data_IF_490814314049
#
_entry.id   IF_490814314049
#
_cell.length_a   1.000
_cell.length_b   1.000
_cell.length_c   1.000
_cell.angle_alpha   90.00
_cell.angle_beta   90.00
_cell.angle_gamma   90.00
#
_symmetry.space_group_name_H-M   'P 1'
#
loop_
_entity.id
_entity.type
_entity.pdbx_description
1 polymer ?
#
# COMPACT_ATOMS: atom_id res chain seq x y z
N UNK A 1 -5.54 0.08 -12.65
CA UNK A 1 -4.28 -0.24 -12.27
C UNK A 1 -3.90 -1.45 -11.96
N UNK A 2 -3.29 -2.54 -12.25
CA UNK A 2 -3.16 -3.69 -11.92
C UNK A 2 -2.05 -3.81 -11.16
N UNK A 3 -1.97 -4.01 -10.09
CA UNK A 3 -0.88 -4.16 -8.93
C UNK A 3 -0.61 -5.62 -9.07
N UNK A 4 0.99 -5.91 -9.85
CA UNK A 4 1.71 -7.05 -9.41
C UNK A 4 1.53 -7.93 -8.00
N UNK A 5 0.98 -8.33 -7.32
CA UNK A 5 0.84 -9.33 -5.99
C UNK A 5 1.73 -10.44 -5.49
N UNK A 6 2.55 -11.17 -7.28
CA UNK A 6 3.60 -11.96 -6.96
C UNK A 6 4.73 -11.80 -7.18
N UNK A 7 5.63 -10.36 -7.01
CA UNK A 7 7.14 -10.39 -6.69
C UNK A 7 7.38 -11.00 -4.82
N UNK A 8 6.71 -12.13 -5.24
CA UNK A 8 8.17 -13.96 -4.29
C UNK A 8 8.44 -13.64 -3.22
N UNK A 9 7.50 -12.66 -2.02
CA UNK A 9 8.01 -12.09 -1.10
C UNK A 9 6.72 -12.06 -0.04
N UNK A 10 6.71 -12.15 1.29
CA UNK A 10 6.16 -12.08 2.31
C UNK A 10 5.16 -10.56 3.16
N UNK A 11 5.51 -9.52 1.52
CA UNK A 11 5.53 -8.82 1.53
C UNK A 11 4.26 -8.00 0.63
N UNK A 12 3.33 -7.38 0.50
CA UNK A 12 2.40 -6.49 -0.40
C UNK A 12 3.12 -5.23 -0.70
N UNK A 13 3.08 -5.17 -1.74
CA UNK A 13 3.52 -3.96 -1.89
C UNK A 13 2.73 -2.79 -2.83
N UNK A 14 2.07 -1.81 -2.32
CA UNK A 14 1.11 -0.78 -2.54
C UNK A 14 1.78 0.39 -3.67
N UNK A 15 1.27 0.50 -4.95
CA UNK A 15 2.10 1.84 -5.26
C UNK A 15 0.85 3.07 -5.22
N UNK A 16 0.99 4.26 -4.86
CA UNK A 16 0.27 5.11 -4.23
C UNK A 16 1.23 6.22 -5.34
N UNK A 17 0.26 6.77 -6.59
CA UNK A 17 0.70 7.85 -7.63
C UNK A 17 -0.32 9.23 -6.55
N UNK A 18 0.69 10.05 -6.68
CA UNK A 18 0.80 11.48 -6.16
C UNK A 18 0.53 12.04 -6.96
N UNK A 19 -0.94 13.22 -7.09
CA UNK A 19 -0.53 14.65 -8.14
C UNK A 19 0.57 15.25 -7.58
N UNK A 20 1.31 15.81 -8.71
CA UNK A 20 2.28 16.76 -9.19
C UNK A 20 2.45 17.67 -7.91
N UNK A 21 0.97 18.10 -7.24
CA UNK A 21 1.37 18.89 -5.89
C UNK A 21 1.49 18.50 -4.38
N UNK A 22 2.16 17.11 -4.58
CA UNK A 22 2.55 16.47 -3.10
C UNK A 22 3.99 15.89 -3.36
N UNK A 23 4.63 16.35 -3.00
CA UNK A 23 5.96 16.08 -2.79
C UNK A 23 6.00 14.35 -2.12
N UNK A 24 6.15 13.37 -2.78
CA UNK A 24 6.60 12.43 -2.34
C UNK A 24 7.77 12.28 -1.27
N UNK A 25 9.09 13.41 -1.30
CA UNK A 25 9.86 13.22 -0.17
C UNK A 25 9.51 13.87 1.02
N UNK A 26 8.13 14.60 1.19
CA UNK A 26 7.53 15.16 2.41
C UNK A 26 6.81 14.03 3.23
N UNK A 27 6.63 12.89 2.54
CA UNK A 27 5.97 11.87 3.48
C UNK A 27 6.25 11.80 4.68
N UNK A 28 5.57 11.43 5.75
CA UNK A 28 6.18 10.70 6.64
C UNK A 28 6.03 9.04 6.48
N UNK A 29 6.81 8.38 6.82
CA UNK A 29 7.00 7.06 6.68
C UNK A 29 6.19 6.24 7.61
N UNK A 30 6.02 6.82 9.13
CA UNK A 30 5.87 6.33 10.18
C UNK A 30 4.18 6.60 10.42
N UNK A 31 3.77 7.43 9.75
CA UNK A 31 2.51 8.13 9.72
C UNK A 31 1.48 6.95 8.78
N UNK A 32 2.35 6.36 7.68
CA UNK A 32 1.28 5.85 6.60
C UNK A 32 0.76 4.67 7.13
N UNK A 33 -0.50 4.40 7.09
CA UNK A 33 -1.37 3.14 7.85
C UNK A 33 -2.50 3.47 6.40
N UNK A 34 -2.06 1.71 6.13
CA UNK A 34 -3.44 0.92 5.04
C UNK A 34 -4.50 0.43 6.04
N UNK A 35 -6.09 0.55 5.52
CA UNK A 35 -7.06 0.65 5.77
C UNK A 35 -6.79 1.36 7.65
N UNK A 36 -6.02 2.36 7.77
CA UNK A 36 -6.16 3.22 8.91
C UNK A 36 -5.44 2.13 10.18
N UNK A 37 -5.27 0.85 9.37
CA UNK A 37 -4.97 -0.27 11.05
C UNK A 37 -3.70 -1.32 10.39
N UNK A 38 -3.24 -0.82 9.22
CA UNK A 38 -1.82 -1.79 9.48
C UNK A 38 -0.65 -0.76 9.21
N UNK A 39 0.05 -0.34 9.82
CA UNK A 39 1.52 0.31 9.32
C UNK A 39 2.02 -0.02 8.42
N UNK A 40 2.35 0.72 7.35
CA UNK A 40 3.59 0.59 6.55
C UNK A 40 4.68 -0.06 7.20
N UNK A 41 5.77 -1.12 6.37
CA UNK A 41 6.65 -1.87 7.46
C UNK A 41 8.34 -0.90 6.50
N UNK A 42 7.75 -1.04 5.04
CA UNK A 42 8.89 0.19 4.34
C UNK A 42 8.43 1.23 3.33
N UNK A 43 8.35 2.33 3.30
CA UNK A 43 7.85 3.14 1.94
C UNK A 43 9.71 3.85 1.25
N UNK A 44 9.44 3.27 -0.16
CA UNK A 44 10.04 4.60 -1.17
C UNK A 44 9.31 5.06 -2.11
N UNK A 45 9.73 6.08 -1.53
CA UNK A 45 9.36 7.29 -2.95
C UNK A 45 10.24 7.43 -4.15
N UNK A 46 9.55 7.48 -5.26
CA UNK A 46 10.23 7.49 -6.75
C UNK A 46 10.19 9.29 -7.05
N UNK A 47 10.82 10.11 -6.83
CA UNK A 47 10.66 11.03 -7.81
C UNK A 47 10.62 11.66 -8.90
N UNK A 48 11.33 10.99 -9.78
CA UNK A 48 11.44 10.59 -10.96
C UNK A 48 9.89 10.48 -11.72
N UNK A 49 9.55 8.98 -10.48
CA UNK A 49 7.85 9.08 -11.39
C UNK A 49 6.81 9.34 -10.59
N UNK A 50 6.88 10.30 -9.76
CA UNK A 50 5.67 10.97 -8.67
C UNK A 50 4.46 9.93 -8.17
N UNK A 51 6.02 8.62 -7.84
CA UNK A 51 5.26 7.71 -6.76
C UNK A 51 5.58 7.01 -5.51
N UNK A 52 5.12 6.90 -4.62
CA UNK A 52 5.65 6.18 -3.44
C UNK A 52 4.99 4.50 -3.51
N UNK A 53 5.98 3.91 -3.11
CA UNK A 53 6.04 2.45 -3.37
C UNK A 53 6.53 2.03 -1.40
N UNK A 54 4.52 1.66 -0.89
CA UNK A 54 4.71 1.32 0.90
C UNK A 54 4.43 -0.45 0.55
N UNK A 55 5.31 -0.53 1.70
CA UNK A 55 5.34 -2.24 1.98
C UNK A 55 4.75 -2.48 3.02
N UNK A 56 3.70 -3.61 3.05
CA UNK A 56 2.84 -3.92 3.80
C UNK A 56 3.55 -5.80 4.18
N UNK A 57 3.11 -5.98 5.44
CA UNK A 57 3.79 -7.16 6.00
C UNK A 57 2.30 -8.37 5.50
N UNK A 58 1.95 -8.77 4.49
CA UNK A 58 0.81 -9.84 4.03
C UNK A 58 0.31 -10.69 5.26
N UNK A 59 1.26 -11.17 6.72
CA UNK A 59 0.40 -11.61 7.76
C UNK A 59 -0.36 -10.94 8.16
N UNK A 60 0.17 -9.30 8.49
CA UNK A 60 -0.88 -8.59 9.35
C UNK A 60 -2.26 -7.95 8.34
N UNK A 61 -2.24 -8.46 7.05
CA UNK A 61 -3.55 -8.27 6.20
C UNK A 61 -4.18 -9.46 5.81
N UNK A 62 -3.40 -10.34 5.72
CA UNK A 62 -3.83 -11.65 5.30
C UNK A 62 -5.14 -12.29 7.23
N UNK A 63 -4.84 -11.69 7.77
CA UNK A 63 -5.96 -11.69 9.07
C UNK A 63 -7.42 -10.64 9.11
N UNK A 64 -7.23 -9.92 8.07
CA UNK A 64 -8.05 -9.06 7.75
C UNK A 64 -8.82 -8.94 6.05
N UNK A 65 -8.03 -9.34 5.07
CA UNK A 65 -8.33 -8.82 3.44
C UNK A 65 -8.78 -10.67 3.47
N UNK A 66 -10.22 -10.69 2.41
CA UNK A 66 -10.73 -11.62 1.72
C UNK A 66 -9.87 -11.82 -0.05
N UNK A 67 -10.12 -13.18 0.09
CA UNK A 67 -9.87 -13.12 -1.39
C UNK A 67 -11.06 -12.38 -2.27
N UNK A 68 -10.01 -11.92 -3.08
CA UNK A 68 -11.31 -10.90 -4.01
C UNK A 68 -10.68 -9.70 -4.31
N UNK A 69 -11.47 -8.89 -5.09
CA UNK A 69 -11.05 -7.14 -5.23
C UNK A 69 -11.64 -6.35 -4.00
N UNK A 70 -10.19 -5.91 -3.47
CA UNK A 70 -10.40 -5.27 -1.86
C UNK A 70 -9.76 -4.23 -2.41
N UNK A 71 -10.96 -2.60 -1.95
CA UNK A 71 -10.20 -1.66 -1.70
C UNK A 71 -9.37 -1.46 -0.47
N UNK A 72 -8.12 -0.92 -0.85
CA UNK A 72 -7.57 -0.38 0.18
C UNK A 72 -7.23 1.00 0.59
N UNK A 73 -7.57 1.79 1.44
CA UNK A 73 -7.29 3.08 1.72
C UNK A 73 -6.36 3.03 2.36
N UNK A 74 -5.03 3.81 1.55
CA UNK A 74 -3.74 4.39 2.64
C UNK A 74 -4.30 5.97 2.55
N UNK A 75 -4.00 5.85 4.05
CA UNK A 75 -3.98 7.06 4.98
C UNK A 75 -2.29 7.48 5.46
N UNK A 76 -2.12 8.94 5.69
CA UNK A 76 -0.77 9.24 5.95
C UNK A 76 -0.71 10.47 6.26
N UNK A 77 0.41 11.18 7.17
CA UNK A 77 0.42 12.97 7.16
C UNK A 77 2.02 12.58 6.49
N UNK A 78 1.71 14.09 5.77
CA UNK A 78 3.22 14.82 5.34
C UNK A 78 3.90 15.46 6.93
N UNK A 79 5.01 15.53 6.45
CA UNK A 79 6.14 15.94 7.93
C UNK A 79 5.74 17.44 7.69
N UNK A 80 4.89 18.26 7.25
CA UNK A 80 4.67 19.57 7.07
C UNK A 80 2.93 19.52 7.89
N UNK A 81 2.44 18.17 8.46
CA UNK A 81 1.38 18.00 8.96
C UNK A 81 -0.18 17.89 8.01
N UNK A 82 0.25 17.85 6.88
CA UNK A 82 -1.36 18.02 5.88
C UNK A 82 -1.24 16.26 5.99
N UNK A 83 -3.14 16.00 6.17
CA UNK A 83 -3.53 14.49 5.99
C UNK A 83 -3.22 14.19 4.33
N UNK A 84 -3.19 13.35 4.20
CA UNK A 84 -3.53 12.74 2.95
C UNK A 84 -3.85 11.32 2.74
N UNK A 85 -4.62 10.84 1.77
CA UNK A 85 -5.53 9.34 1.50
C UNK A 85 -5.60 9.37 -0.05
N UNK A 86 -4.88 8.30 -0.10
CA UNK A 86 -4.96 7.77 -1.34
C UNK A 86 -5.88 6.64 -1.26
N UNK A 87 -6.74 6.23 -2.48
CA UNK A 87 -7.21 5.01 -2.39
C UNK A 87 -6.15 3.37 -3.78
N UNK A 88 -6.19 2.48 -3.46
CA UNK A 88 -5.69 1.37 -4.17
C UNK A 88 -6.84 -0.07 -4.64
N UNK A 89 -7.13 -0.28 -5.13
CA UNK A 89 -7.88 -1.36 -5.27
C UNK A 89 -6.60 -2.88 -5.66
N UNK A 90 -6.37 -4.20 -4.90
CA UNK A 90 -5.73 -5.34 -5.27
C UNK A 90 -6.89 -5.86 -5.09
N UNK A 91 -6.14 -6.85 -6.30
CA UNK A 91 -6.95 -8.09 -6.46
C UNK A 91 -6.35 -9.34 -5.62
N UNK A 92 -6.94 -9.52 -4.52
CA UNK A 92 -6.06 -10.42 -3.27
C UNK A 92 -6.53 -12.06 -4.36
N UNK A 93 -5.42 -12.63 -4.47
CA UNK A 93 -5.60 -13.71 -5.21
C UNK A 93 -4.99 -15.02 -4.03
N UNK A 94 -6.27 -15.45 -3.66
CA UNK A 94 -5.94 -17.22 -2.43
C UNK A 94 -5.40 -17.98 -3.37
N UNK A 95 -4.37 -18.91 -3.14
CA UNK A 95 -3.77 -19.48 -3.48
C UNK A 95 -4.06 -21.17 -3.06
N UNK A 96 -5.17 -20.75 -1.72
CA UNK A 96 -5.43 -22.42 -1.10
C UNK A 96 -7.10 -22.54 -1.98
N UNK A 97 -6.77 -22.77 -3.45
CA UNK A 97 -7.33 -23.90 -4.24
C UNK A 97 -6.42 -24.49 -5.01
N UNK A 98 -6.06 -25.51 -3.68
CA UNK A 98 -5.29 -26.89 -4.08
C UNK A 98 -5.44 -28.17 -3.44
N UNK A 99 -6.43 -28.83 -4.16
CA UNK A 99 -7.20 -30.03 -4.26
C UNK A 99 -7.38 -31.07 -3.12
N UNK A 100 -8.74 -31.18 -2.86
CA UNK A 100 -8.64 -32.60 -2.17
C UNK A 100 -9.70 -32.99 -3.77
#
# INVERSE_FOLDING_TARGET
DTLNIFSEGRWISCRIQFPEDCNAADINPDSVLLEGRVKADSISFSEQQQLATAKFNRSALAGTLEPGNVELRVTGYLVNGTYFEGMDTIRVIDKRHKND
#
